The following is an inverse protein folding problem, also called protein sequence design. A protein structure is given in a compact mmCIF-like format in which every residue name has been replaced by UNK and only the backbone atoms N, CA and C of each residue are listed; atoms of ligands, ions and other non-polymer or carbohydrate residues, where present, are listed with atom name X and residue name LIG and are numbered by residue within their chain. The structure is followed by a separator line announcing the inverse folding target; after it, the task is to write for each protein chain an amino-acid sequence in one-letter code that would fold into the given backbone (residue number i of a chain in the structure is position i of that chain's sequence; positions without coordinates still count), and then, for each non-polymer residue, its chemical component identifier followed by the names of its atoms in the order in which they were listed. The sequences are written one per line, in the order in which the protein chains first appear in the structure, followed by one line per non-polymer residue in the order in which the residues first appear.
data_IF_065533672133
#
_entry.id   IF_065533672133
#
_cell.length_a   1.000
_cell.length_b   1.000
_cell.length_c   1.000
_cell.angle_alpha   90.00
_cell.angle_beta   90.00
_cell.angle_gamma   90.00
#
_symmetry.space_group_name_H-M   'P 1'
#
loop_
_entity.id
_entity.type
_entity.pdbx_description
1 polymer ?
#
# COMPACT_ATOMS: atom_id res chain seq x y z
N UNK A 1 15.96 16.40 34.53
CA UNK A 1 15.86 16.47 33.30
C UNK A 1 15.03 16.08 32.52
N UNK A 2 13.48 16.00 32.93
CA UNK A 2 12.48 16.00 32.77
C UNK A 2 11.97 17.65 31.97
N UNK A 3 12.26 18.83 32.72
CA UNK A 3 11.77 20.00 32.16
C UNK A 3 12.47 20.48 31.05
N UNK A 4 13.85 20.41 30.98
CA UNK A 4 14.60 20.58 29.60
C UNK A 4 14.00 20.23 28.41
N UNK A 5 13.59 18.47 28.60
CA UNK A 5 12.82 17.78 27.27
C UNK A 5 11.72 18.44 27.02
N UNK A 6 11.00 18.74 27.86
CA UNK A 6 9.03 19.30 27.43
C UNK A 6 9.74 20.39 27.07
N UNK A 7 10.73 21.44 26.99
CA UNK A 7 10.57 22.64 26.66
C UNK A 7 11.29 23.10 25.54
N UNK A 8 12.13 21.80 24.75
CA UNK A 8 12.83 21.17 23.96
C UNK A 8 11.60 20.97 22.24
N UNK A 9 10.64 20.00 22.89
CA UNK A 9 9.88 19.79 21.98
C UNK A 9 8.94 20.55 21.79
N UNK A 10 8.85 21.77 22.68
CA UNK A 10 7.87 22.25 22.48
C UNK A 10 8.32 23.85 21.44
N UNK A 11 9.89 23.46 21.79
CA UNK A 11 10.13 25.11 20.91
C UNK A 11 10.55 24.52 19.82
N UNK A 12 10.98 23.38 19.48
CA UNK A 12 11.83 22.77 18.08
C UNK A 12 10.14 22.44 17.33
N UNK A 13 8.69 22.70 17.42
CA UNK A 13 7.89 22.58 17.26
C UNK A 13 7.68 21.27 16.37
N UNK A 14 8.09 20.04 17.40
CA UNK A 14 8.40 19.04 16.98
C UNK A 14 6.62 18.06 17.07
N UNK A 15 6.39 18.45 18.69
CA UNK A 15 5.20 18.03 18.88
C UNK A 15 4.13 19.18 19.22
N UNK A 16 2.48 18.97 18.79
CA UNK A 16 1.40 19.69 18.71
C UNK A 16 0.14 19.11 19.73
N UNK A 17 -0.10 19.60 20.70
CA UNK A 17 -1.70 18.86 20.61
C UNK A 17 -2.36 18.55 19.32
N UNK A 18 -3.34 17.67 19.38
CA UNK A 18 -4.03 17.04 18.55
C UNK A 18 -2.98 16.48 17.23
N UNK A 19 -1.81 16.57 17.07
CA UNK A 19 -1.10 15.43 16.13
C UNK A 19 -0.99 13.94 16.99
N UNK A 20 -1.21 13.45 15.76
CA UNK A 20 -1.23 12.04 16.06
C UNK A 20 0.48 11.65 15.29
N UNK A 21 0.98 10.82 16.45
CA UNK A 21 1.81 10.09 16.70
C UNK A 21 2.06 8.85 17.19
N UNK A 22 3.23 8.04 16.35
CA UNK A 22 3.09 6.53 16.35
C UNK A 22 4.55 5.93 17.04
N UNK A 23 4.47 5.27 18.50
CA UNK A 23 6.08 5.16 18.77
C UNK A 23 5.71 3.06 18.62
N UNK A 24 5.92 2.67 17.77
CA UNK A 24 6.45 1.09 17.56
C UNK A 24 6.76 0.28 18.23
N UNK A 25 7.68 0.57 19.08
CA UNK A 25 8.47 0.12 20.08
C UNK A 25 8.15 -0.11 21.55
N UNK A 26 6.65 1.29 21.36
CA UNK A 26 6.33 1.59 23.32
C UNK A 26 4.50 1.31 23.16
N UNK A 27 4.24 0.35 21.38
CA UNK A 27 2.91 0.45 21.43
C UNK A 27 2.18 1.67 21.61
N UNK A 28 3.06 2.86 21.47
CA UNK A 28 1.86 4.46 21.77
C UNK A 28 1.35 4.43 20.03
N UNK A 29 0.28 4.68 19.67
CA UNK A 29 -0.61 4.80 18.82
C UNK A 29 -1.70 5.97 19.26
N UNK A 30 -1.50 7.11 18.78
CA UNK A 30 -2.38 8.31 18.92
C UNK A 30 -2.68 9.33 18.86
N UNK A 31 -3.59 9.91 19.49
CA UNK A 31 -3.60 11.64 18.85
C UNK A 31 -3.52 12.64 20.40
N UNK A 32 -2.42 13.42 20.33
CA UNK A 32 -1.81 14.07 21.66
C UNK A 32 -3.09 15.01 22.20
N UNK A 33 -3.55 14.83 23.47
CA UNK A 33 -4.45 15.21 23.61
C UNK A 33 -3.69 16.57 24.80
N UNK A 34 -2.41 16.74 25.38
CA UNK A 34 -2.21 17.15 26.32
C UNK A 34 -0.37 17.55 26.37
N UNK A 35 0.09 18.17 26.17
CA UNK A 35 1.82 18.45 25.91
C UNK A 35 1.92 19.54 27.47
N UNK A 36 2.75 18.89 28.47
CA UNK A 36 3.32 20.05 29.63
C UNK A 36 4.68 19.52 29.59
N UNK A 37 5.41 20.48 30.51
CA UNK A 37 6.85 20.27 31.02
C UNK A 37 7.26 18.81 31.44
N UNK A 38 6.52 18.16 31.89
CA UNK A 38 6.38 16.72 32.61
C UNK A 38 6.15 15.69 32.00
N UNK A 39 4.58 15.89 30.94
CA UNK A 39 3.57 14.93 30.97
C UNK A 39 3.27 15.05 29.21
N UNK A 40 2.97 14.21 28.61
CA UNK A 40 2.42 13.98 27.53
C UNK A 40 1.22 13.17 27.89
N UNK A 41 0.41 13.56 27.66
CA UNK A 41 -1.36 12.49 26.99
C UNK A 41 -1.72 12.32 25.76
N UNK A 42 -1.48 11.05 25.61
CA UNK A 42 -2.07 10.33 24.17
C UNK A 42 -3.69 9.89 24.41
N UNK A 43 -4.38 10.33 23.37
CA UNK A 43 -5.67 9.36 23.56
C UNK A 43 -5.11 8.30 22.21
N UNK A 44 -4.90 7.28 22.64
CA UNK A 44 -5.04 5.98 21.59
C UNK A 44 -6.45 5.70 21.19
N UNK A 45 -6.49 4.95 20.19
CA UNK A 45 -7.43 4.52 19.01
C UNK A 45 -8.64 3.55 20.24
N UNK A 46 -8.51 2.80 20.80
CA UNK A 46 -9.35 2.16 21.90
C UNK A 46 -9.55 2.98 22.72
N UNK A 47 -9.40 4.23 22.33
CA UNK A 47 -10.04 5.48 23.51
C UNK A 47 -9.27 5.32 24.89
N UNK A 48 -8.44 4.64 25.02
CA UNK A 48 -7.96 4.52 26.42
C UNK A 48 -7.08 6.10 26.47
N UNK A 49 -6.40 6.21 27.61
CA UNK A 49 -5.17 7.81 27.54
C UNK A 49 -4.07 7.18 28.18
N UNK A 50 -2.93 7.14 27.18
CA UNK A 50 -1.44 6.89 27.38
C UNK A 50 -0.87 8.26 28.14
N UNK A 51 0.38 7.89 29.40
CA UNK A 51 0.86 8.73 29.87
C UNK A 51 2.05 8.52 29.44
N UNK A 52 3.14 9.52 28.68
CA UNK A 52 4.27 9.33 28.45
C UNK A 52 5.64 10.94 29.61
N UNK A 53 6.37 10.33 30.00
CA UNK A 53 6.91 11.57 29.82
C UNK A 53 8.22 12.57 28.39
N UNK A 54 8.11 13.49 28.35
CA UNK A 54 8.69 14.41 27.29
C UNK A 54 9.52 13.48 26.40
N UNK A 55 10.87 13.28 27.87
CA UNK A 55 11.99 13.08 27.28
C UNK A 55 12.39 11.67 26.27
N UNK A 56 10.78 10.64 26.12
CA UNK A 56 11.16 9.62 25.68
C UNK A 56 10.92 10.15 24.03
N UNK A 57 10.14 11.14 23.58
CA UNK A 57 9.93 11.39 22.75
C UNK A 57 10.94 12.12 21.98
N UNK A 58 12.07 12.12 22.52
CA UNK A 58 13.90 12.96 22.24
C UNK A 58 14.81 12.03 22.28
N UNK A 59 14.64 10.48 23.12
CA UNK A 59 15.89 9.47 22.65
C UNK A 59 15.36 8.10 22.05
N UNK A 60 13.95 8.31 21.87
CA UNK A 60 13.56 7.24 21.00
C UNK A 60 13.00 7.94 19.46
N UNK A 61 12.75 7.40 18.64
CA UNK A 61 12.31 7.73 17.39
C UNK A 61 10.45 7.45 17.42
N UNK A 62 10.11 8.77 16.69
CA UNK A 62 8.68 8.17 16.43
C UNK A 62 8.32 9.29 15.12
N UNK A 63 7.22 8.51 14.89
CA UNK A 63 6.62 8.87 13.52
C UNK A 63 5.20 10.04 14.13
N UNK A 64 5.75 11.46 13.35
CA UNK A 64 4.48 12.19 13.58
C UNK A 64 4.11 12.32 12.52
N UNK A 65 2.70 11.90 12.21
CA UNK A 65 1.55 11.75 11.00
C UNK A 65 1.39 12.78 10.66
N UNK A 66 1.63 14.39 11.27
CA UNK A 66 1.45 15.65 10.57
C UNK A 66 1.45 15.86 9.56
N UNK A 67 2.64 15.57 8.93
CA UNK A 67 3.35 15.88 7.62
C UNK A 67 2.61 14.90 6.68
N UNK A 68 2.45 14.02 6.53
CA UNK A 68 1.49 13.06 5.85
C UNK A 68 0.41 13.58 5.68
N UNK A 69 -0.59 14.21 6.34
CA UNK A 69 -2.14 15.16 6.56
C UNK A 69 -1.58 16.43 5.69
N UNK A 70 -0.49 17.01 5.68
CA UNK A 70 -0.33 18.39 4.97
C UNK A 70 0.45 18.11 3.61
N UNK A 71 0.66 16.62 3.47
CA UNK A 71 1.61 16.32 1.44
C UNK A 71 0.42 16.12 1.09
N UNK A 72 -0.99 15.89 1.37
CA UNK A 72 -1.84 16.00 0.54
C UNK A 72 -2.34 14.35 -0.23
N UNK A 73 -1.32 13.36 0.32
CA UNK A 73 -1.28 12.00 -0.15
C UNK A 73 -1.18 11.18 1.23
N UNK A 74 -1.82 10.02 1.42
CA UNK A 74 -1.44 8.60 1.97
C UNK A 74 -0.88 7.46 1.49
N UNK A 75 0.09 6.76 1.87
CA UNK A 75 0.43 6.00 1.07
C UNK A 75 -0.30 4.78 0.59
N UNK A 76 -0.37 3.95 -0.11
CA UNK A 76 -1.10 2.65 0.06
C UNK A 76 0.46 2.20 -0.78
N UNK A 77 0.94 1.19 -0.13
CA UNK A 77 2.03 -0.05 -0.59
C UNK A 77 1.12 -1.28 0.00
N UNK A 78 0.05 -2.14 -0.86
CA UNK A 78 0.25 -3.99 -1.10
C UNK A 78 0.76 -4.30 -1.70
N UNK A 79 0.93 -5.59 -1.78
CA UNK A 79 1.33 -6.52 -2.19
C UNK A 79 0.60 -7.66 -2.74
N UNK A 80 0.02 -8.37 -3.77
CA UNK A 80 -0.16 -9.50 -4.25
C UNK A 80 1.28 -10.41 -4.55
N UNK A 81 0.67 -11.83 -4.14
CA UNK A 81 1.61 -12.83 -4.10
C UNK A 81 0.75 -14.09 -5.24
N UNK A 82 1.67 -13.92 -6.50
CA UNK A 82 0.98 -14.31 -7.73
C UNK A 82 1.93 -16.28 -7.34
N UNK A 83 1.64 -17.03 -8.24
CA UNK A 83 1.67 -18.15 -8.04
C UNK A 83 3.18 -18.37 -9.78
N UNK A 84 4.27 -18.63 -9.38
CA UNK A 84 5.12 -18.50 -10.35
C UNK A 84 4.89 -20.03 -11.39
N UNK A 85 4.06 -20.46 -10.91
CA UNK A 85 4.08 -21.39 -12.18
C UNK A 85 2.69 -21.18 -13.40
N UNK A 86 2.30 -19.79 -12.84
CA UNK A 86 1.47 -19.03 -13.71
C UNK A 86 2.37 -17.70 -14.55
N UNK A 87 3.11 -18.20 -14.84
CA UNK A 87 3.48 -17.28 -15.61
C UNK A 87 4.47 -17.67 -16.37
N UNK A 88 3.97 -17.09 -18.08
CA UNK A 88 3.93 -17.54 -19.71
C UNK A 88 4.36 -16.22 -19.96
N UNK A 89 4.69 -16.45 -21.63
CA UNK A 89 4.86 -15.48 -22.46
C UNK A 89 3.15 -15.37 -23.07
N UNK A 90 3.05 -14.40 -23.68
CA UNK A 90 1.98 -13.75 -23.81
C UNK A 90 1.93 -13.95 -25.92
N UNK A 91 1.17 -14.71 -25.76
CA UNK A 91 0.96 -14.84 -27.62
C UNK A 91 -0.16 -13.67 -27.98
N UNK A 92 -0.10 -13.52 -29.49
CA UNK A 92 -1.05 -12.34 -30.05
C UNK A 92 -2.44 -12.76 -30.17
N UNK A 93 -3.02 -14.19 -29.79
CA UNK A 93 -4.57 -14.18 -29.65
C UNK A 93 -4.83 -13.68 -28.23
N UNK A 94 -3.46 -13.58 -27.11
CA UNK A 94 -4.22 -13.62 -26.00
C UNK A 94 -3.92 -11.89 -26.04
N UNK A 95 -3.06 -11.00 -26.13
CA UNK A 95 -3.11 -10.26 -26.09
C UNK A 95 -4.25 -9.34 -27.16
N UNK A 96 -4.83 -9.89 -27.86
CA UNK A 96 -5.93 -9.15 -28.92
C UNK A 96 -7.58 -9.61 -27.89
N UNK A 97 -7.49 -11.14 -26.68
CA UNK A 97 -8.40 -11.32 -25.97
C UNK A 97 -8.19 -10.40 -24.86
N UNK A 98 -6.76 -9.80 -24.32
CA UNK A 98 -7.19 -8.45 -23.19
C UNK A 98 -7.75 -7.64 -24.13
N UNK A 99 -7.21 -7.01 -25.37
CA UNK A 99 -7.47 -5.93 -26.05
C UNK A 99 -9.17 -6.03 -26.27
N UNK A 100 -9.75 -6.45 -26.43
CA UNK A 100 -11.13 -6.91 -26.42
C UNK A 100 -12.34 -7.00 -25.74
N UNK A 101 -11.60 -7.58 -24.43
CA UNK A 101 -12.25 -7.70 -23.19
C UNK A 101 -12.62 -6.56 -22.67
N UNK A 102 -14.36 -6.72 -21.87
CA UNK A 102 -14.40 -5.48 -21.31
C UNK A 102 -13.86 -4.86 -20.44
N UNK A 103 -13.01 -5.70 -19.40
CA UNK A 103 -13.09 -5.23 -18.24
C UNK A 103 -11.27 -4.72 -18.35
N UNK A 104 -10.67 -5.06 -19.91
CA UNK A 104 -9.16 -4.59 -20.20
C UNK A 104 -9.27 -3.52 -20.85
N UNK A 105 -9.72 -3.71 -22.01
CA UNK A 105 -9.76 -2.96 -23.19
C UNK A 105 -9.25 -1.40 -22.98
N UNK A 106 -9.93 -0.83 -21.66
CA UNK A 106 -9.49 0.30 -22.03
C UNK A 106 -8.50 1.13 -21.22
N UNK A 107 -7.47 -0.25 -20.50
CA UNK A 107 -6.53 -0.31 -19.58
C UNK A 107 -5.23 -0.61 -20.88
N UNK A 108 -5.26 -1.84 -21.53
CA UNK A 108 -4.70 -2.40 -22.31
C UNK A 108 -4.66 -1.06 -23.89
N UNK A 109 -5.42 -0.04 -23.94
CA UNK A 109 -4.68 0.96 -24.89
C UNK A 109 -3.76 1.35 -25.02
N UNK A 110 -2.77 1.58 -25.88
CA UNK A 110 -1.50 1.92 -26.04
C UNK A 110 -0.66 1.35 -24.91
N UNK A 111 -0.94 0.23 -24.79
CA UNK A 111 -0.07 -0.50 -24.06
C UNK A 111 0.88 -0.90 -25.05
N UNK A 112 2.33 -0.66 -24.38
CA UNK A 112 3.44 -1.96 -25.32
C UNK A 112 2.99 -3.69 -25.00
N UNK A 113 3.18 -4.47 -26.04
CA UNK A 113 2.76 -5.76 -26.09
C UNK A 113 4.38 -5.87 -26.03
N UNK A 114 5.40 -5.60 -26.46
CA UNK A 114 6.89 -6.05 -26.53
C UNK A 114 7.64 -5.42 -26.28
N UNK A 115 8.74 -6.03 -25.44
CA UNK A 115 10.06 -4.93 -24.66
C UNK A 115 10.89 -4.29 -25.23
N UNK A 116 11.51 -5.06 -26.18
CA UNK A 116 12.64 -4.64 -27.11
C UNK A 116 12.29 -5.66 -28.49
N UNK A 117 13.10 -5.05 -29.50
CA UNK A 117 13.09 -5.91 -30.95
C UNK A 117 12.73 -7.05 -31.11
N UNK A 118 11.31 -7.79 -31.08
CA UNK A 118 10.69 -9.00 -31.00
C UNK A 118 11.00 -9.89 -29.90
N UNK A 119 11.29 -9.00 -28.10
CA UNK A 119 11.54 -9.70 -26.87
C UNK A 119 9.61 -9.58 -26.48
N UNK A 120 8.74 -10.58 -26.57
CA UNK A 120 7.17 -11.03 -26.24
C UNK A 120 7.62 -10.26 -24.76
N UNK A 121 6.57 -9.58 -24.17
CA UNK A 121 6.24 -9.58 -22.58
C UNK A 121 5.51 -11.15 -22.19
N UNK A 122 5.29 -10.91 -20.89
CA UNK A 122 5.02 -11.89 -20.64
C UNK A 122 3.59 -11.87 -19.65
N UNK A 123 2.85 -12.32 -19.45
CA UNK A 123 1.40 -12.40 -18.52
C UNK A 123 1.41 -11.36 -17.79
N UNK A 124 2.84 -11.82 -16.45
CA UNK A 124 3.03 -10.58 -15.54
C UNK A 124 2.78 -9.15 -16.00
N UNK A 125 3.99 -9.34 -16.89
CA UNK A 125 4.24 -7.76 -17.65
C UNK A 125 3.05 -7.01 -18.05
N UNK A 126 2.19 -8.29 -19.05
CA UNK A 126 1.24 -6.78 -19.10
C UNK A 126 0.47 -6.63 -17.93
N UNK A 127 0.44 -7.47 -16.94
CA UNK A 127 -0.97 -7.36 -16.12
C UNK A 127 -0.26 -6.26 -15.12
N UNK A 128 1.15 -5.99 -14.81
CA UNK A 128 1.55 -5.20 -14.29
C UNK A 128 1.46 -3.75 -15.03
N UNK A 129 1.52 -3.86 -16.24
CA UNK A 129 1.31 -2.41 -17.40
C UNK A 129 -0.15 -1.68 -17.38
N UNK A 130 -1.14 -2.98 -17.55
CA UNK A 130 -2.70 -2.93 -17.02
C UNK A 130 -2.93 -2.33 -15.48
N UNK A 131 -2.63 -3.28 -14.65
CA UNK A 131 -2.76 -2.11 -12.80
C UNK A 131 -1.66 -0.86 -12.94
N UNK A 132 -0.90 -0.64 -13.57
CA UNK A 132 -0.16 0.66 -12.98
C UNK A 132 -0.92 1.90 -13.99
N UNK A 133 -1.53 1.39 -15.28
CA UNK A 133 -2.42 2.34 -15.91
C UNK A 133 -3.93 2.37 -15.42
N UNK A 134 -4.23 1.43 -14.30
CA UNK A 134 -5.41 1.58 -13.60
C UNK A 134 -5.61 2.44 -12.41
N UNK A 135 -4.10 2.70 -11.97
CA UNK A 135 -3.79 3.33 -10.96
C UNK A 135 -3.82 4.66 -11.33
N UNK A 136 -2.91 5.01 -12.80
CA UNK A 136 -2.89 6.19 -13.12
C UNK A 136 -4.15 6.93 -13.67
N UNK A 137 -4.56 6.22 -14.19
CA UNK A 137 -6.20 7.01 -14.97
C UNK A 137 -7.36 6.86 -13.88
N UNK A 138 -7.17 6.42 -11.99
CA UNK A 138 -8.00 6.86 -10.93
C UNK A 138 -8.06 8.17 -10.52
N UNK A 139 -8.90 8.80 -10.00
CA UNK A 139 -9.09 10.21 -10.02
C UNK A 139 -9.05 10.37 -8.27
N UNK A 140 -9.30 9.30 -7.58
CA UNK A 140 -8.62 9.22 -6.09
C UNK A 140 -7.00 9.09 -5.95
N UNK A 141 -6.47 8.92 -6.93
CA UNK A 141 -5.47 9.07 -6.55
C UNK A 141 -4.42 10.15 -7.28
N UNK A 142 -3.23 9.96 -6.08
CA UNK A 142 -2.39 11.49 -5.91
C UNK A 142 -1.66 11.59 -7.00
N UNK A 143 -1.61 11.98 -8.49
CA UNK A 143 -0.72 12.01 -9.57
C UNK A 143 0.53 12.70 -9.52
N UNK A 144 0.75 13.05 -8.72
CA UNK A 144 1.67 14.64 -7.98
C UNK A 144 2.77 13.61 -7.28
N UNK A 145 2.53 12.51 -6.39
CA UNK A 145 3.23 11.77 -5.90
C UNK A 145 3.75 10.78 -6.75
N UNK A 146 5.12 9.49 -6.23
CA UNK A 146 5.40 8.88 -6.79
C UNK A 146 4.16 7.53 -7.04
N UNK A 147 4.36 6.60 -7.95
CA UNK A 147 3.35 5.45 -8.18
C UNK A 147 3.87 4.47 -8.76
N UNK A 148 3.95 3.64 -8.73
CA UNK A 148 5.21 2.21 -9.25
C UNK A 148 4.07 1.24 -9.20
N UNK A 149 4.50 0.11 -9.98
CA UNK A 149 3.94 -1.31 -9.82
C UNK A 149 5.26 -2.53 -9.88
N UNK A 150 5.70 -2.93 -9.06
CA UNK A 150 7.17 -3.57 -9.31
C UNK A 150 6.79 -4.86 -8.46
N UNK A 151 7.44 -5.53 -9.81
CA UNK A 151 7.89 -6.82 -8.80
C UNK A 151 8.83 -6.82 -7.33
N UNK A 152 8.85 -7.81 -6.64
CA UNK A 152 9.72 -7.88 -5.65
C UNK A 152 10.68 -9.22 -6.04
N UNK A 153 11.36 -9.80 -4.77
CA UNK A 153 12.13 -10.89 -4.74
C UNK A 153 11.03 -11.98 -4.46
N UNK A 154 11.64 -12.92 -5.48
CA UNK A 154 10.26 -14.02 -5.36
C UNK A 154 10.46 -14.89 -3.96
N UNK A 155 9.81 -15.11 -3.24
CA UNK A 155 9.61 -16.30 -2.29
C UNK A 155 8.81 -17.52 -1.94
N UNK A 156 9.03 -18.19 -1.17
CA UNK A 156 8.66 -20.05 -1.05
C UNK A 156 7.29 -19.93 -1.53
N UNK A 157 6.12 -18.23 -1.29
CA UNK A 157 4.67 -17.94 -1.04
C UNK A 157 4.72 -17.72 -2.98
N UNK A 158 5.18 -17.50 -3.94
CA UNK A 158 5.59 -16.90 -5.14
C UNK A 158 6.07 -15.52 -5.39
N UNK A 159 5.52 -15.22 -6.34
CA UNK A 159 6.41 -13.74 -6.47
C UNK A 159 5.48 -12.31 -6.54
N UNK A 160 6.10 -11.70 -5.13
CA UNK A 160 5.30 -10.77 -4.81
C UNK A 160 4.85 -9.34 -6.24
N UNK A 161 3.67 -9.15 -6.66
CA UNK A 161 3.85 -7.79 -7.17
C UNK A 161 3.40 -7.09 -6.03
N UNK A 162 4.04 -5.54 -6.12
CA UNK A 162 3.85 -4.65 -5.21
C UNK A 162 2.93 -3.46 -5.92
N UNK A 163 2.17 -2.62 -5.47
CA UNK A 163 1.16 -1.78 -5.97
C UNK A 163 1.93 -0.52 -4.94
N UNK A 164 2.59 0.53 -4.99
CA UNK A 164 3.14 1.79 -4.43
C UNK A 164 2.44 2.93 -4.88
N UNK A 165 1.25 3.55 -4.17
CA UNK A 165 0.63 5.11 -5.16
C UNK A 165 0.40 5.53 -3.64
N UNK A 166 -0.30 6.72 -4.45
CA UNK A 166 -0.53 7.95 -2.85
C UNK A 166 -1.86 7.76 -3.24
N UNK A 167 -2.89 7.92 -2.04
CA UNK A 167 -4.80 8.58 -2.26
C UNK A 167 -4.25 9.77 -2.11
N UNK A 168 -5.49 11.06 -3.18
CA UNK A 168 -5.56 12.15 -2.34
C UNK A 168 -6.13 12.91 -1.76
N UNK A 169 -7.08 12.09 -1.09
CA UNK A 169 -7.72 11.57 0.16
C UNK A 169 -6.93 11.27 1.56
N UNK A 170 -6.53 12.17 2.25
CA UNK A 170 -5.91 11.29 3.59
C UNK A 170 -6.44 11.21 5.14
N UNK A 171 -7.79 11.64 4.79
CA UNK A 171 -8.62 11.22 5.64
C UNK A 171 -8.65 9.15 5.95
N UNK A 172 -8.68 8.88 7.16
CA UNK A 172 -8.56 7.34 7.24
C UNK A 172 -9.55 6.60 6.32
N UNK A 173 -11.14 6.91 6.76
CA UNK A 173 -11.92 5.81 6.25
C UNK A 173 -12.14 6.14 4.93
N UNK A 174 -11.51 7.04 4.27
CA UNK A 174 -11.79 7.43 2.75
C UNK A 174 -10.44 6.59 1.74
N UNK A 175 -9.14 6.81 3.05
CA UNK A 175 -8.12 5.36 2.03
C UNK A 175 -8.38 4.25 2.54
N UNK A 176 -9.00 3.86 3.56
CA UNK A 176 -8.83 2.37 3.57
C UNK A 176 -10.32 1.79 2.28
N UNK A 177 -10.92 2.91 2.39
CA UNK A 177 -12.05 2.58 0.79
C UNK A 177 -11.88 2.58 -0.36
N UNK A 178 -10.71 3.06 -0.79
CA UNK A 178 -10.18 3.28 -1.83
C UNK A 178 -9.38 2.37 -1.67
N UNK A 179 -8.54 2.07 -0.84
CA UNK A 179 -7.53 0.53 -0.54
C UNK A 179 -7.99 -0.38 -1.14
N UNK A 180 -9.11 -0.61 -0.25
CA UNK A 180 -10.33 -1.90 -0.43
C UNK A 180 -10.40 -2.28 -1.65
N UNK A 181 -11.38 -1.37 -2.68
CA UNK A 181 -11.68 -0.97 -3.63
C UNK A 181 -10.57 -0.93 -4.96
N UNK A 182 -9.21 -0.66 -5.02
CA UNK A 182 -8.73 -0.72 -5.81
C UNK A 182 -8.06 -2.40 -5.43
N UNK A 183 -7.77 -2.80 -4.84
CA UNK A 183 -6.93 -4.06 -4.24
C UNK A 183 -8.28 -5.22 -4.76
N UNK A 184 -9.29 -5.02 -4.35
CA UNK A 184 -10.48 -5.84 -4.56
C UNK A 184 -10.61 -6.15 -6.56
N UNK A 185 -10.33 -4.68 -7.15
CA UNK A 185 -10.68 -5.16 -8.45
C UNK A 185 -8.90 -5.14 -9.29
N UNK A 186 -8.06 -4.91 -8.62
CA UNK A 186 -6.25 -5.39 -9.26
C UNK A 186 -6.83 -6.78 -9.25
N UNK A 187 -7.01 -7.75 -7.27
CA UNK A 187 -7.18 -9.33 -7.40
C UNK A 187 -8.20 -9.72 -8.46
N UNK A 188 -9.13 -9.18 -8.99
CA UNK A 188 -9.85 -9.59 -10.18
C UNK A 188 -10.05 -9.46 -11.24
N UNK A 189 -8.54 -8.65 -11.79
CA UNK A 189 -7.95 -8.51 -13.17
C UNK A 189 -6.96 -10.12 -13.03
N UNK A 190 -6.52 -10.33 -12.33
CA UNK A 190 -5.37 -11.66 -12.16
C UNK A 190 -5.77 -12.33 -13.61
N UNK A 191 -7.11 -13.17 -12.89
CA UNK A 191 -7.51 -14.13 -13.77
C UNK A 191 -7.49 -14.08 -15.39
N UNK A 192 -7.43 -13.08 -15.61
CA UNK A 192 -7.86 -12.26 -16.70
C UNK A 192 -6.83 -12.48 -17.85
N UNK A 193 -5.08 -12.57 -16.86
CA UNK A 193 -4.16 -12.61 -17.32
C UNK A 193 -3.57 -14.13 -17.48
N UNK A 194 -4.33 -14.95 -17.18
CA UNK A 194 -4.21 -16.27 -16.92
C UNK A 194 -3.71 -16.45 -15.69
N UNK A 195 -3.52 -15.46 -14.74
CA UNK A 195 -2.64 -15.60 -13.39
C UNK A 195 -3.08 -15.90 -12.09
N UNK A 196 -2.76 -16.89 -11.80
CA UNK A 196 -2.91 -16.97 -10.54
C UNK A 196 -2.59 -16.55 -9.12
N UNK A 197 -3.49 -16.16 -8.21
CA UNK A 197 -3.02 -15.18 -7.43
C UNK A 197 -3.02 -16.56 -6.07
N UNK A 198 -1.19 -16.70 -5.78
CA UNK A 198 -0.98 -17.79 -4.20
C UNK A 198 -1.67 -17.54 -3.45
N UNK A 199 -2.61 -18.54 -2.73
CA UNK A 199 -3.29 -18.90 -1.46
C UNK A 199 -2.54 -20.35 -1.10
N UNK A 200 -2.23 -20.08 0.24
CA UNK A 200 -1.80 -22.00 0.71
C UNK A 200 -2.79 -22.68 0.68
N UNK A 201 -2.85 -24.00 0.28
CA UNK A 201 -3.68 -24.92 0.09
C UNK A 201 -4.78 -25.17 1.51
N UNK A 202 -6.24 -25.16 1.63
CA UNK A 202 -6.94 -25.70 2.47
C UNK A 202 -7.15 -26.88 2.71
N UNK A 203 -7.62 -27.85 3.46
CA UNK A 203 -8.53 -29.08 3.58
C UNK A 203 -9.11 -29.58 2.39
N UNK A 204 -9.74 -28.77 2.33
CA UNK A 204 -10.51 -29.39 1.13
C UNK A 204 -10.05 -29.04 -0.45
N UNK A 205 -8.98 -28.35 -0.50
CA UNK A 205 -7.99 -28.93 -1.66
C UNK A 205 -7.76 -29.70 -1.83
N UNK A 206 -6.88 -30.23 -0.81
CA UNK A 206 -6.25 -31.36 -0.07
C UNK A 206 -7.01 -32.99 -0.61
N UNK A 207 -8.46 -32.70 -0.48
CA UNK A 207 -9.40 -34.03 -0.61
C UNK A 207 -9.76 -33.47 -2.02
N UNK A 208 -10.02 -32.50 -2.94
CA UNK A 208 -10.26 -32.90 -4.22
C UNK A 208 -8.67 -33.47 -5.17
N UNK A 209 -7.76 -34.01 -4.65
CA UNK A 209 -6.59 -34.68 -5.40
C UNK A 209 -6.50 -36.23 -4.88
N UNK A 210 -7.36 -36.36 -3.88
CA UNK A 210 -7.43 -37.60 -3.61
C UNK A 210 -8.59 -38.48 -4.15
N UNK A 211 -9.62 -37.70 -5.27
CA UNK A 211 -10.26 -38.46 -6.15
C UNK A 211 -10.03 -38.32 -7.40
#
# INVERSE_FOLDING_TARGET
MGLIAGVQLSLNNMLKVGDWIEMPSRGIDGIVEEVTLTTIKIRAWNNTLQTIPPYLLISEPFDNWQAMFASGGRRIKRSIMVDISSIAFADDAFIEQLRTHEATRLLMDGVATESLEGIRFTNVDLYMRCVNRFIDKHPRVNHKMLSMVRQLQPTANGLPIEMYFFTADVRWVQHEHLQTEMMSYIMALAPLFNIRIYQAPTTMDLRRYQK
#
